data_IF_521806848348
#
_entry.id   IF_521806848348
#
_cell.length_a   1.000
_cell.length_b   1.000
_cell.length_c   1.000
_cell.angle_alpha   90.00
_cell.angle_beta   90.00
_cell.angle_gamma   90.00
#
_symmetry.space_group_name_H-M   'P 1'
#
loop_
_entity.id
_entity.type
_entity.pdbx_description
1 polymer ?
#
# COMPACT_ATOMS: atom_id res chain seq x y z
N UNK A 1 20.97 11.52 -0.30
CA UNK A 1 19.54 10.34 0.33
C UNK A 1 18.73 10.58 0.06
N UNK A 2 17.69 9.26 -0.09
CA UNK A 2 16.54 9.35 -0.95
C UNK A 2 15.57 9.90 -0.68
N UNK A 3 14.58 10.81 -0.51
CA UNK A 3 13.45 11.27 -0.17
C UNK A 3 12.34 11.18 -0.36
N UNK A 4 11.20 10.61 0.32
CA UNK A 4 9.82 10.62 0.35
C UNK A 4 9.59 12.00 -0.73
N UNK A 5 9.29 10.96 -1.80
CA UNK A 5 8.09 12.00 -2.85
C UNK A 5 6.68 12.11 -2.86
N UNK A 6 5.93 11.03 -2.50
CA UNK A 6 4.27 11.11 -2.51
C UNK A 6 4.04 9.68 -1.57
N UNK A 7 2.68 9.56 -1.25
CA UNK A 7 2.44 8.18 -0.45
C UNK A 7 0.86 8.52 -0.49
N UNK A 8 1.22 7.01 -1.22
CA UNK A 8 -0.74 7.36 -1.36
C UNK A 8 -1.71 5.98 -0.69
N UNK A 9 -2.68 6.11 -0.14
CA UNK A 9 -3.12 4.80 0.35
C UNK A 9 -4.62 4.97 -0.13
N UNK A 10 -5.13 3.36 -0.25
CA UNK A 10 -6.38 2.87 -1.07
C UNK A 10 -6.92 1.93 -0.14
N UNK A 11 -8.37 2.16 0.13
CA UNK A 11 -8.66 1.57 0.61
C UNK A 11 -8.65 1.00 1.83
N UNK A 12 -8.18 1.99 2.66
CA UNK A 12 -8.07 2.36 4.28
C UNK A 12 -9.37 2.85 5.01
N UNK A 13 -9.42 1.37 6.02
CA UNK A 13 -10.59 1.99 6.59
C UNK A 13 -9.86 1.93 8.47
N UNK A 14 -10.13 2.92 9.14
CA UNK A 14 -9.65 2.87 10.82
C UNK A 14 -11.09 3.16 11.71
N UNK A 15 -10.53 3.21 13.14
CA UNK A 15 -11.65 3.65 14.28
C UNK A 15 -12.63 3.06 13.74
N UNK A 16 -12.94 2.22 13.75
CA UNK A 16 -14.35 1.08 13.33
C UNK A 16 -14.90 0.89 12.29
N UNK A 17 -14.30 1.81 10.83
CA UNK A 17 -14.89 1.86 9.70
C UNK A 17 -15.56 3.25 10.02
N UNK A 18 -15.41 4.32 10.94
CA UNK A 18 -16.11 5.71 10.99
C UNK A 18 -14.67 6.80 10.19
N UNK A 19 -13.80 6.04 9.78
CA UNK A 19 -13.18 7.05 9.02
C UNK A 19 -12.54 5.99 7.75
N UNK A 20 -12.90 6.48 7.02
CA UNK A 20 -12.49 5.41 5.33
C UNK A 20 -11.64 6.09 4.21
N UNK A 21 -10.61 6.17 4.00
CA UNK A 21 -9.80 6.20 2.56
C UNK A 21 -10.14 5.28 1.00
N UNK A 22 -10.85 6.31 0.48
CA UNK A 22 -10.91 5.47 -0.43
C UNK A 22 -9.92 5.17 -1.22
N UNK A 23 -9.23 6.48 -2.06
CA UNK A 23 -8.04 6.81 -2.38
C UNK A 23 -7.43 8.29 -2.36
N UNK A 24 -6.26 8.59 -1.45
CA UNK A 24 -5.44 9.84 -1.40
C UNK A 24 -4.28 9.73 -1.39
N UNK A 25 -3.65 10.37 -1.77
CA UNK A 25 -2.17 10.92 -1.91
C UNK A 25 -1.99 12.31 -1.36
N UNK A 26 -0.83 11.62 -1.00
CA UNK A 26 0.19 12.58 0.01
C UNK A 26 1.14 13.42 -0.27
N UNK A 27 1.49 14.49 -0.91
CA UNK A 27 2.91 15.00 -1.71
C UNK A 27 3.81 15.44 -0.64
N UNK A 28 4.62 14.94 -0.76
CA UNK A 28 5.65 15.63 0.18
C UNK A 28 7.06 16.14 -0.64
N UNK A 29 7.16 16.23 -2.12
CA UNK A 29 8.18 16.71 -3.00
C UNK A 29 9.48 16.05 -2.62
N UNK A 30 9.67 15.72 -1.79
CA UNK A 30 11.65 15.35 -1.22
C UNK A 30 11.58 16.28 -0.46
N UNK A 31 10.76 17.02 0.07
CA UNK A 31 11.30 18.20 1.07
C UNK A 31 10.22 17.88 2.64
N UNK A 32 11.07 18.52 3.75
CA UNK A 32 10.29 18.38 4.90
C UNK A 32 9.27 18.72 4.77
N UNK A 33 8.28 17.64 5.38
CA UNK A 33 6.67 18.31 5.64
C UNK A 33 6.21 17.82 6.59
N UNK A 34 5.33 18.98 7.26
CA UNK A 34 4.52 18.82 8.73
C UNK A 34 2.87 18.43 7.98
N UNK A 35 2.90 17.48 8.36
CA UNK A 35 1.27 17.34 8.53
C UNK A 35 0.56 17.27 10.01
N UNK A 36 -0.69 18.30 9.71
CA UNK A 36 -1.27 18.92 10.98
C UNK A 36 -2.69 18.26 11.14
N UNK A 37 -3.14 17.20 11.52
CA UNK A 37 -4.07 16.69 11.76
C UNK A 37 -4.75 16.93 13.18
N UNK A 38 -6.13 16.76 13.46
CA UNK A 38 -6.76 17.40 14.79
C UNK A 38 -6.23 15.98 15.83
N UNK A 39 -6.95 16.24 16.84
CA UNK A 39 -6.77 15.03 17.81
C UNK A 39 -7.53 13.92 17.47
N UNK A 40 -7.24 12.88 17.07
CA UNK A 40 -8.57 11.13 16.40
C UNK A 40 -8.09 11.77 15.28
N UNK A 41 -7.77 12.36 14.06
CA UNK A 41 -7.56 12.50 12.67
C UNK A 41 -6.91 11.30 12.26
N UNK A 42 -6.33 10.48 13.15
CA UNK A 42 -5.25 9.25 13.00
C UNK A 42 -3.74 9.95 12.10
N UNK A 43 -3.40 10.60 12.76
CA UNK A 43 -1.88 10.90 12.76
C UNK A 43 -1.21 9.58 13.36
N UNK A 44 -0.83 8.45 14.11
CA UNK A 44 -0.45 7.35 14.57
C UNK A 44 -0.82 6.41 13.61
N UNK A 45 -1.41 6.27 12.88
CA UNK A 45 -2.53 5.29 11.89
C UNK A 45 -1.72 5.60 10.36
N UNK A 46 -1.57 6.57 10.47
CA UNK A 46 -0.85 7.88 8.97
C UNK A 46 0.66 7.46 9.24
N UNK A 47 1.27 7.31 10.48
CA UNK A 47 2.85 6.42 10.30
C UNK A 47 3.06 5.12 10.50
N UNK A 48 1.78 4.40 11.20
CA UNK A 48 2.16 2.91 11.42
C UNK A 48 1.77 2.48 9.62
N UNK A 49 1.00 3.11 8.90
CA UNK A 49 0.75 2.78 7.40
C UNK A 49 2.07 3.12 6.17
N UNK A 50 2.59 4.23 6.63
CA UNK A 50 3.37 4.99 5.62
C UNK A 50 4.82 3.79 6.23
N UNK A 51 5.01 3.37 7.06
CA UNK A 51 6.30 2.70 7.91
C UNK A 51 6.28 1.09 7.59
N UNK A 52 4.79 0.63 7.14
CA UNK A 52 4.21 -0.99 7.23
C UNK A 52 5.19 -1.39 5.88
N UNK A 53 5.17 -0.94 4.83
CA UNK A 53 6.42 -1.83 3.87
C UNK A 53 8.00 -2.08 3.99
N UNK A 54 8.55 -0.92 4.99
CA UNK A 54 9.64 -0.88 5.41
C UNK A 54 9.98 -1.75 7.01
N UNK A 55 9.01 -2.26 7.45
CA UNK A 55 9.55 -2.59 9.04
C UNK A 55 8.74 -4.19 9.09
N UNK A 56 10.05 -4.51 9.47
CA UNK A 56 9.43 -6.53 9.88
C UNK A 56 8.02 -6.70 10.43
N UNK A 57 7.17 -7.17 9.68
CA UNK A 57 5.99 -8.03 10.55
C UNK A 57 5.76 -7.57 11.83
N UNK A 58 6.66 -8.36 12.65
CA UNK A 58 6.58 -7.81 14.54
C UNK A 58 6.02 -6.43 14.77
N UNK A 59 6.98 -5.87 14.03
CA UNK A 59 7.01 -3.62 14.26
C UNK A 59 5.62 -3.52 13.72
N UNK A 60 4.61 -3.85 13.32
CA UNK A 60 3.59 -3.20 12.63
C UNK A 60 2.39 -2.75 13.35
N UNK A 61 2.97 -3.57 14.01
CA UNK A 61 2.02 -3.86 15.39
C UNK A 61 2.24 -2.45 16.20
N UNK A 62 0.88 -1.18 16.42
CA UNK A 62 0.68 -0.58 17.60
C UNK A 62 0.42 -1.02 19.06
N UNK A 63 0.67 -0.76 20.21
CA UNK A 63 0.40 -0.91 21.33
C UNK A 63 -1.26 -1.49 21.35
N UNK A 64 -2.06 -0.56 20.70
CA UNK A 64 -3.26 -0.77 21.02
C UNK A 64 -4.12 -0.91 19.56
N UNK A 65 -3.77 -1.27 18.51
CA UNK A 65 -3.70 -1.07 17.17
C UNK A 65 -2.97 -1.84 16.22
N UNK A 66 -3.19 -3.07 16.67
CA UNK A 66 -2.95 -4.42 15.52
C UNK A 66 -2.71 -3.54 14.34
N UNK A 67 -2.21 -4.37 13.61
CA UNK A 67 -2.13 -4.08 11.81
C UNK A 67 -3.15 -4.53 11.17
N UNK A 68 -3.43 -5.91 11.47
CA UNK A 68 -4.38 -6.63 11.03
C UNK A 68 -5.93 -5.67 10.86
N UNK A 69 -6.24 -5.16 12.12
CA UNK A 69 -7.60 -4.46 12.29
C UNK A 69 -7.86 -3.51 11.50
N UNK A 70 -7.22 -3.36 10.16
CA UNK A 70 -7.21 -2.14 9.10
C UNK A 70 -8.11 -2.49 8.31
N UNK A 71 -7.74 -4.37 7.97
CA UNK A 71 -8.11 -4.69 6.84
C UNK A 71 -8.91 -5.56 6.90
N UNK A 72 -10.53 -5.08 6.73
CA UNK A 72 -11.79 -6.00 7.36
C UNK A 72 -12.26 -6.81 5.89
N UNK A 73 -12.12 -6.25 4.72
CA UNK A 73 -13.21 -7.06 3.71
C UNK A 73 -11.44 -7.90 3.00
N UNK A 74 -11.95 -8.44 1.45
CA UNK A 74 -11.83 -9.09 0.68
C UNK A 74 -11.31 -8.61 -0.19
N UNK A 75 -11.46 -6.79 -0.32
CA UNK A 75 -10.68 -5.93 -1.34
C UNK A 75 -9.67 -5.70 -0.83
N UNK A 76 -8.90 -5.45 -1.71
CA UNK A 76 -7.31 -5.29 -1.30
C UNK A 76 -7.19 -3.62 -0.80
N UNK A 77 -6.52 -3.51 -0.30
CA UNK A 77 -5.89 -2.46 0.37
C UNK A 77 -4.31 -2.20 0.10
N UNK A 78 -4.04 -1.03 -0.61
CA UNK A 78 -2.57 -0.57 -0.65
C UNK A 78 -2.11 0.82 0.01
N UNK A 79 -0.91 0.60 0.05
CA UNK A 79 0.03 1.26 0.57
C UNK A 79 1.31 1.26 -0.12
N UNK A 80 1.44 2.94 -0.75
CA UNK A 80 2.12 3.22 -1.81
C UNK A 80 2.98 4.49 -1.34
N UNK A 81 4.31 3.88 -1.01
CA UNK A 81 5.35 4.90 -0.38
C UNK A 81 6.30 5.42 -2.01
N UNK A 82 6.41 6.58 -2.35
CA UNK A 82 7.29 6.50 -3.43
C UNK A 82 8.10 7.20 -2.73
N UNK A 83 9.44 7.09 -3.26
CA UNK A 83 10.97 7.73 -3.13
C UNK A 83 11.38 8.40 -4.15
N UNK A 84 11.85 9.99 -4.40
CA UNK A 84 13.10 10.29 -5.17
C UNK A 84 13.98 10.10 -4.84
N UNK A 85 14.83 9.87 -6.14
CA UNK A 85 16.24 8.97 -5.70
C UNK A 85 17.44 10.01 -5.63
N UNK A 86 18.07 10.41 -5.43
CA UNK A 86 18.95 11.35 -5.55
C UNK A 86 19.77 11.86 -7.37
N UNK A 87 20.09 13.14 -7.14
CA UNK A 87 20.75 13.55 -8.75
C UNK A 87 19.35 12.82 -9.92
N UNK A 88 18.23 13.20 -9.38
CA UNK A 88 17.04 13.26 -10.69
C UNK A 88 17.39 11.53 -11.20
N UNK A 89 17.75 10.52 -10.09
CA UNK A 89 18.19 9.30 -10.83
C UNK A 89 16.60 8.91 -11.37
N UNK A 90 15.57 9.35 -10.80
CA UNK A 90 14.01 8.82 -10.84
C UNK A 90 13.78 8.29 -9.75
N UNK A 91 12.20 7.70 -9.69
CA UNK A 91 11.69 7.08 -8.19
C UNK A 91 11.62 5.64 -8.13
N UNK A 92 11.66 5.15 -7.02
CA UNK A 92 11.43 4.12 -6.33
C UNK A 92 10.10 4.14 -5.85
N UNK A 93 9.03 3.35 -6.08
CA UNK A 93 8.14 2.82 -5.44
C UNK A 93 8.19 1.74 -4.77
N UNK A 94 7.73 1.53 -3.28
CA UNK A 94 7.47 0.28 -2.56
C UNK A 94 5.95 0.20 -2.53
N UNK A 95 5.65 -0.74 -2.69
CA UNK A 95 4.26 -0.91 -2.46
C UNK A 95 3.68 -2.60 -1.45
N UNK A 96 2.75 -2.10 -0.81
CA UNK A 96 1.94 -3.34 -0.33
C UNK A 96 0.45 -3.44 -0.79
N UNK A 97 0.06 -4.46 -1.05
CA UNK A 97 -1.07 -4.81 -1.09
C UNK A 97 -1.62 -5.93 -0.51
N UNK A 98 -2.57 -5.39 0.54
CA UNK A 98 -3.50 -6.51 1.74
C UNK A 98 -4.52 -6.52 1.80
N UNK A 99 -4.76 -7.90 1.72
CA UNK A 99 -6.33 -8.63 2.30
C UNK A 99 -6.89 -9.02 3.32
N UNK A 100 -7.64 -8.96 4.13
CA UNK A 100 -8.01 -10.10 5.04
C UNK A 100 -8.35 -11.60 3.74
N UNK A 101 -7.02 -12.23 4.72
CA UNK A 101 -7.66 -14.07 3.99
C UNK A 101 -8.72 -14.40 4.31
N UNK A 102 -9.93 -15.48 3.65
CA UNK A 102 -10.82 -15.83 3.86
C UNK A 102 -10.79 -17.02 3.60
N UNK A 103 -9.73 -17.96 3.44
CA UNK A 103 -10.02 -19.09 2.75
C UNK A 103 -8.92 -19.72 4.59
N UNK A 104 -8.68 -19.07 5.92
CA UNK A 104 -8.51 -19.61 6.57
C UNK A 104 -9.44 -19.16 7.73
N UNK A 105 -10.07 -20.56 8.29
CA UNK A 105 -10.55 -20.42 9.43
C UNK A 105 -9.27 -19.80 11.07
N UNK A 106 -9.11 -19.14 11.17
CA UNK A 106 -8.83 -18.41 11.48
C UNK A 106 -9.57 -17.39 12.50
N UNK A 107 -9.44 -18.93 13.96
CA UNK A 107 -10.35 -17.91 15.19
C UNK A 107 -10.00 -16.67 15.81
N UNK A 108 -8.52 -16.36 15.42
CA UNK A 108 -8.01 -15.33 15.63
C UNK A 108 -8.83 -13.82 14.50
N UNK A 109 -9.07 -13.97 13.99
CA UNK A 109 -9.41 -13.05 12.40
C UNK A 109 -8.30 -12.21 12.07
N UNK A 110 -7.03 -12.47 12.55
CA UNK A 110 -4.99 -11.80 12.03
C UNK A 110 -5.01 -12.49 11.14
N UNK A 111 -5.46 -13.67 10.27
CA UNK A 111 -4.99 -13.73 8.85
C UNK A 111 -4.61 -12.75 7.64
N UNK A 112 -4.03 -12.19 6.88
CA UNK A 112 -3.43 -11.49 6.09
C UNK A 112 -2.97 -11.67 4.68
N UNK A 113 -3.31 -11.87 3.75
CA UNK A 113 -2.60 -12.33 2.61
C UNK A 113 -2.21 -10.70 1.94
N UNK A 114 -0.62 -10.75 1.53
CA UNK A 114 -0.07 -9.83 1.70
C UNK A 114 1.18 -9.87 0.53
N UNK A 115 0.87 -9.15 -1.06
CA UNK A 115 2.02 -8.83 -1.85
C UNK A 115 2.91 -7.65 -1.59
N UNK A 116 4.28 -7.91 -1.64
CA UNK A 116 4.78 -6.32 -0.89
C UNK A 116 5.88 -6.22 -2.81
N UNK A 117 5.40 -5.03 -2.85
CA UNK A 117 6.39 -4.89 -4.22
C UNK A 117 7.33 -3.86 -4.31
N UNK A 118 8.09 -3.79 -5.38
CA UNK A 118 9.11 -2.47 -5.55
C UNK A 118 9.02 -2.00 -6.71
N UNK A 119 8.83 -1.06 -7.44
CA UNK A 119 8.73 -0.48 -8.77
C UNK A 119 9.77 0.75 -8.84
N UNK A 120 10.59 0.88 -10.27
CA UNK A 120 11.60 1.50 -10.80
C UNK A 120 11.25 2.33 -11.82
N UNK A 121 10.98 3.79 -12.11
CA UNK A 121 10.55 4.36 -13.19
C UNK A 121 11.14 5.66 -13.30
N UNK A 122 11.25 6.74 -14.05
CA UNK A 122 11.94 7.79 -14.13
C UNK A 122 11.06 8.85 -14.85
N UNK A 123 10.02 8.23 -15.59
CA UNK A 123 9.27 9.15 -16.11
C UNK A 123 7.72 8.47 -15.81
N UNK A 124 6.62 9.41 -15.91
CA UNK A 124 4.90 8.76 -15.97
C UNK A 124 5.06 7.37 -16.53
N UNK A 125 4.55 6.28 -15.98
CA UNK A 125 4.07 4.90 -16.51
C UNK A 125 2.99 4.71 -16.09
N UNK A 126 2.47 3.44 -16.42
CA UNK A 126 1.57 2.36 -15.89
C UNK A 126 1.62 1.49 -14.37
N UNK A 127 3.40 1.97 -14.38
CA UNK A 127 3.56 1.40 -12.76
C UNK A 127 4.04 2.02 -11.97
N UNK A 128 3.87 3.43 -12.26
CA UNK A 128 4.08 4.40 -11.23
C UNK A 128 3.02 4.42 -9.90
N UNK A 129 3.59 5.42 -9.06
CA UNK A 129 2.12 5.63 -8.00
C UNK A 129 0.97 6.15 -8.17
N UNK A 130 0.35 7.13 -9.47
CA UNK A 130 -0.26 7.73 -9.57
C UNK A 130 -0.95 6.56 -10.52
N UNK A 131 -0.45 6.15 -11.72
CA UNK A 131 -0.91 5.85 -12.97
C UNK A 131 -0.99 3.88 -12.72
N UNK A 132 -1.17 3.60 -11.55
CA UNK A 132 -0.79 1.94 -11.24
C UNK A 132 -2.46 1.63 -11.24
N UNK A 133 -2.43 0.46 -12.52
CA UNK A 133 -4.37 0.50 -12.89
C UNK A 133 -4.86 -0.67 -11.91
N UNK A 134 -5.03 -0.24 -10.56
CA UNK A 134 -5.48 -0.78 -9.41
C UNK A 134 -6.59 -0.52 -9.30
N UNK A 135 -7.01 1.03 -9.64
CA UNK A 135 -8.74 1.56 -9.20
C UNK A 135 -8.96 1.81 -10.89
N UNK A 136 -10.37 1.88 -11.18
CA UNK A 136 -10.98 2.24 -12.17
C UNK A 136 -11.70 3.30 -11.70
N UNK A 137 -11.86 4.47 -12.49
CA UNK A 137 -13.14 5.41 -12.84
C UNK A 137 -14.36 5.35 -13.11
N UNK A 138 -15.49 4.38 -11.90
CA UNK A 138 -16.69 4.19 -12.50
C UNK A 138 -17.25 5.93 -12.78
N UNK A 139 -19.15 5.07 -13.17
CA UNK A 139 -19.49 6.36 -13.72
C UNK A 139 -20.28 7.18 -12.90
N UNK A 140 -19.96 6.68 -11.08
CA UNK A 140 -20.46 7.23 -9.70
C UNK A 140 -19.49 6.97 -8.81
N UNK A 141 -18.45 6.13 -9.20
CA UNK A 141 -17.65 5.76 -7.62
C UNK A 141 -16.41 5.30 -8.20
N UNK A 142 -15.34 5.36 -7.47
CA UNK A 142 -13.92 4.46 -8.00
C UNK A 142 -14.56 2.98 -7.73
N UNK A 143 -14.07 2.21 -9.04
CA UNK A 143 -13.91 0.73 -8.66
C UNK A 143 -12.54 0.46 -8.35
N UNK A 144 -12.32 -0.32 -7.46
CA UNK A 144 -11.20 -1.08 -6.74
C UNK A 144 -11.44 -2.54 -7.60
N UNK A 145 -9.73 -2.79 -8.30
CA UNK A 145 -9.87 -4.10 -8.96
C UNK A 145 -9.84 -5.15 -7.83
N UNK A 146 -10.28 -6.45 -7.98
CA UNK A 146 -9.66 -7.54 -7.16
C UNK A 146 -8.32 -8.16 -6.88
N UNK A 147 -8.31 -8.93 -5.67
CA UNK A 147 -7.01 -9.19 -5.22
C UNK A 147 -6.46 -9.88 -6.14
N UNK A 148 -7.01 -10.93 -7.06
CA UNK A 148 -6.63 -12.04 -7.85
C UNK A 148 -5.98 -11.24 -9.46
N UNK A 149 -7.02 -10.09 -9.93
CA UNK A 149 -6.50 -8.86 -11.02
C UNK A 149 -5.38 -8.49 -10.72
N UNK A 150 -5.19 -7.46 -9.43
CA UNK A 150 -3.88 -7.13 -9.17
C UNK A 150 -3.08 -7.87 -9.14
N UNK A 151 -2.94 -9.32 -8.60
CA UNK A 151 -1.83 -10.46 -8.53
C UNK A 151 -1.54 -10.62 -10.35
N UNK A 152 -2.37 -10.79 -11.30
CA UNK A 152 -2.10 -10.92 -12.70
C UNK A 152 -1.63 -9.72 -13.54
N UNK A 153 -1.59 -8.95 -12.64
CA UNK A 153 -0.90 -7.32 -13.38
C UNK A 153 0.36 -7.67 -12.55
N UNK A 154 1.04 -7.73 -11.41
CA UNK A 154 2.15 -7.96 -11.04
C UNK A 154 2.84 -8.69 -11.23
N UNK A 155 2.10 -10.27 -12.08
CA UNK A 155 2.98 -10.90 -12.25
C UNK A 155 3.26 -10.89 -14.24
N UNK A 156 2.69 -10.06 -14.87
CA UNK A 156 2.63 -9.08 -16.09
C UNK A 156 4.44 -8.41 -16.18
N UNK A 157 3.78 -7.35 -15.08
CA UNK A 157 4.91 -6.70 -14.80
C UNK A 157 6.06 -7.41 -14.85
N UNK A 158 6.12 -8.06 -13.69
CA UNK A 158 7.57 -9.06 -13.30
C UNK A 158 8.33 -9.59 -14.84
N UNK A 159 7.38 -10.20 -15.28
CA UNK A 159 7.92 -10.81 -17.02
C UNK A 159 8.45 -10.47 -17.91
N UNK A 160 8.10 -8.43 -17.69
CA UNK A 160 8.26 -7.94 -18.95
C UNK A 160 9.81 -7.09 -17.95
N UNK A 161 10.92 -7.77 -18.76
CA UNK A 161 11.95 -7.34 -18.29
C UNK A 161 12.50 -6.49 -18.39
N UNK A 162 11.51 -5.25 -19.60
CA UNK A 162 11.93 -4.09 -19.88
C UNK A 162 11.16 -2.75 -18.72
N UNK A 163 10.65 -3.88 -17.59
CA UNK A 163 10.29 -2.91 -16.79
C UNK A 163 10.86 -3.20 -15.22
N UNK A 164 11.33 -2.59 -14.62
CA UNK A 164 12.12 -2.13 -13.47
C UNK A 164 11.00 -2.79 -12.30
N UNK A 165 10.23 -4.08 -12.27
CA UNK A 165 8.96 -4.55 -11.13
C UNK A 165 9.70 -5.68 -10.58
N UNK A 166 9.45 -5.89 -9.34
CA UNK A 166 9.61 -7.45 -8.31
C UNK A 166 8.57 -7.26 -7.22
N UNK A 167 8.27 -8.43 -7.55
CA UNK A 167 7.29 -8.37 -6.42
C UNK A 167 7.15 -9.82 -5.46
N UNK A 168 6.79 -9.76 -4.14
CA UNK A 168 6.77 -11.37 -3.45
C UNK A 168 5.50 -11.58 -2.87
N UNK A 169 5.09 -12.73 -2.66
CA UNK A 169 3.83 -12.89 -1.38
C UNK A 169 4.49 -13.60 -0.18
N UNK A 170 3.68 -12.49 1.10
CA UNK A 170 4.06 -13.28 1.94
C UNK A 170 2.96 -14.34 2.64
N UNK A 171 2.97 -15.58 2.06
CA UNK A 171 2.17 -16.94 2.39
C UNK A 171 2.60 -16.66 3.60
N UNK A 172 1.64 -16.85 4.70
CA UNK A 172 1.93 -17.83 5.92
C UNK A 172 2.53 -19.26 5.25
N UNK A 173 3.58 -19.47 5.71
CA UNK A 173 3.69 -20.91 5.14
C UNK A 173 3.57 -21.71 6.44
N UNK A 174 2.27 -22.13 6.03
CA UNK A 174 1.38 -23.68 6.82
C UNK A 174 2.53 -24.45 7.38
N UNK A 175 3.44 -24.90 8.15
CA UNK A 175 4.31 -25.80 8.55
C UNK A 175 3.08 -26.51 9.08
#
# INVERSE_FOLDING_TARGET
>A
MSKINAVRFINLNYNNSAIRISDETLFMNGESTLLSLRNGGGKSVLVQMMTAPFVHKRYRDAKDRPFYSYFTTNKPSFILVEWALEQGAGYVLTGMMVRKNQDVEDVSGEALEMINFISEYSQPCLQDIHHLPVVEKGKKEMILKNFSTCRQLFESYKQDRSIGFFYYEDRKSVV
#
